data_IF_373350431212
#
_entry.id   IF_373350431212
#
_cell.length_a   1.000
_cell.length_b   1.000
_cell.length_c   1.000
_cell.angle_alpha   90.00
_cell.angle_beta   90.00
_cell.angle_gamma   90.00
#
_symmetry.space_group_name_H-M   'P 1'
#
loop_
_entity.id
_entity.type
_entity.pdbx_description
1 polymer ?
#
# COMPACT_ATOMS: atom_id res chain seq x y z
N UNK A 1 8.12 -1.85 19.01
CA UNK A 1 7.30 -0.73 17.72
C UNK A 1 6.70 -0.97 16.81
N UNK A 2 6.07 -0.05 15.63
CA UNK A 2 4.86 -1.12 14.91
C UNK A 2 5.05 -1.89 13.89
N UNK A 3 3.79 -1.81 13.58
CA UNK A 3 3.46 -2.97 12.23
C UNK A 3 3.92 -1.89 11.10
N UNK A 4 4.07 -2.62 10.00
CA UNK A 4 3.78 -1.65 8.37
C UNK A 4 3.07 -2.47 6.98
N UNK A 5 2.49 -2.22 7.07
CA UNK A 5 2.01 -2.56 5.24
C UNK A 5 2.51 -2.13 4.52
N UNK A 6 2.95 -2.64 3.01
CA UNK A 6 3.46 -2.28 2.40
C UNK A 6 2.90 -2.58 0.67
N UNK A 7 2.98 -1.86 0.37
CA UNK A 7 2.20 -2.36 -1.27
C UNK A 7 3.29 -2.13 -2.62
N UNK A 8 2.86 -2.73 -3.79
CA UNK A 8 4.12 -2.73 -4.32
C UNK A 8 4.35 -2.05 -5.22
N UNK A 9 4.10 -1.02 -5.63
CA UNK A 9 4.31 0.02 -6.28
C UNK A 9 5.70 0.62 -5.28
N UNK A 10 4.86 0.92 -4.01
CA UNK A 10 6.01 1.66 -2.61
C UNK A 10 7.29 0.29 -2.82
N UNK A 11 7.26 -0.58 -2.86
CA UNK A 11 8.32 -1.16 -2.87
C UNK A 11 9.06 -1.13 -3.86
N UNK A 12 8.47 -1.24 -5.09
CA UNK A 12 9.34 -1.17 -6.20
C UNK A 12 10.15 -0.30 -6.46
N UNK A 13 9.55 1.20 -6.17
CA UNK A 13 10.42 2.72 -6.25
C UNK A 13 11.30 2.49 -5.19
N UNK A 14 11.34 2.07 -4.12
CA UNK A 14 11.85 2.45 -2.72
C UNK A 14 13.13 0.96 -2.99
N UNK A 15 13.27 -0.07 -3.13
CA UNK A 15 13.92 -0.55 -3.38
C UNK A 15 15.47 0.14 -4.40
N UNK A 16 14.82 0.28 -5.61
CA UNK A 16 15.72 1.27 -6.41
C UNK A 16 16.31 2.53 -6.22
N UNK A 17 15.70 3.12 -5.29
CA UNK A 17 16.42 4.42 -4.89
C UNK A 17 17.67 3.86 -4.21
N UNK A 18 18.81 3.75 -4.04
CA UNK A 18 19.73 3.06 -3.10
C UNK A 18 21.07 4.59 -2.42
N UNK A 19 21.21 4.05 -1.45
CA UNK A 19 22.40 5.52 -1.06
C UNK A 19 23.45 4.60 -0.22
N UNK A 20 24.90 4.87 -0.57
CA UNK A 20 25.87 4.20 0.06
C UNK A 20 25.68 2.46 0.16
N UNK A 21 24.87 2.13 -0.54
CA UNK A 21 24.60 0.74 -1.05
C UNK A 21 23.39 0.22 -0.35
N UNK A 22 22.88 0.96 0.42
CA UNK A 22 21.46 0.70 1.30
C UNK A 22 20.18 1.50 0.33
N UNK A 23 19.28 0.62 -0.37
CA UNK A 23 18.23 1.28 -0.66
C UNK A 23 17.22 2.24 0.58
N UNK A 24 16.13 3.02 0.02
CA UNK A 24 15.56 3.60 0.77
C UNK A 24 14.48 2.53 1.15
N UNK A 25 13.94 1.66 1.00
CA UNK A 25 13.31 0.76 1.80
C UNK A 25 13.82 0.46 3.11
N UNK A 26 15.07 0.50 3.01
CA UNK A 26 15.65 -0.52 4.39
C UNK A 26 15.62 0.68 5.79
N UNK A 27 15.91 2.18 4.89
CA UNK A 27 15.82 3.34 5.91
C UNK A 27 14.32 3.92 6.59
N UNK A 28 12.75 3.04 5.84
CA UNK A 28 12.22 2.52 6.18
C UNK A 28 11.24 1.79 7.35
N UNK A 29 12.00 0.03 6.64
CA UNK A 29 11.73 -0.75 7.41
C UNK A 29 12.39 -1.05 8.49
N UNK A 30 13.44 -0.49 8.79
CA UNK A 30 14.08 -1.05 10.27
C UNK A 30 13.32 0.25 11.13
N UNK A 31 12.70 0.87 10.65
CA UNK A 31 11.61 1.46 11.98
C UNK A 31 10.59 0.75 12.94
N UNK A 32 10.16 -0.58 11.94
CA UNK A 32 9.03 -1.48 12.21
C UNK A 32 9.14 -2.94 12.62
N UNK A 33 8.84 -3.82 13.44
CA UNK A 33 9.36 -4.55 13.96
C UNK A 33 8.04 -5.89 13.76
N UNK A 34 7.64 -5.10 12.30
CA UNK A 34 6.68 -6.15 11.69
C UNK A 34 6.13 -5.80 9.97
N UNK A 35 6.46 -6.12 9.13
CA UNK A 35 6.59 -5.71 7.67
C UNK A 35 5.83 -6.17 6.91
N UNK A 36 4.53 -6.47 6.74
CA UNK A 36 3.72 -6.97 5.77
C UNK A 36 3.41 -6.76 4.22
N UNK A 37 3.28 -7.69 3.74
CA UNK A 37 3.26 -7.78 2.47
C UNK A 37 2.23 -9.07 1.75
N UNK A 38 1.21 -7.96 1.00
CA UNK A 38 0.38 -9.40 0.47
C UNK A 38 1.12 -10.45 -0.44
N UNK A 39 0.40 -11.76 -0.62
CA UNK A 39 1.37 -12.64 -1.20
C UNK A 39 0.71 -12.38 -2.79
N UNK A 40 -0.40 -11.80 -3.30
CA UNK A 40 -0.12 -11.25 -4.59
C UNK A 40 0.48 -10.33 -5.00
N UNK A 41 0.27 -9.26 -4.08
CA UNK A 41 1.86 -8.36 -4.54
C UNK A 41 3.05 -8.80 -4.25
N UNK A 42 3.33 -9.61 -3.71
CA UNK A 42 4.86 -10.73 -3.73
C UNK A 42 5.26 -11.33 -5.18
N UNK A 43 3.92 -12.17 -5.39
CA UNK A 43 4.18 -12.49 -6.75
C UNK A 43 4.66 -12.13 -7.93
N UNK A 44 2.85 -10.71 -8.39
CA UNK A 44 3.40 -10.03 -9.37
C UNK A 44 4.56 -9.11 -9.16
N UNK A 45 5.18 -9.01 -8.10
CA UNK A 45 6.90 -8.17 -8.06
C UNK A 45 7.52 -9.53 -8.38
N UNK A 46 7.65 -10.22 -8.22
CA UNK A 46 8.35 -11.74 -8.27
C UNK A 46 7.76 -11.89 -9.97
N UNK A 47 7.11 -11.56 -10.52
CA UNK A 47 7.43 -12.10 -12.03
C UNK A 47 7.13 -10.49 -13.11
N UNK A 48 7.35 -9.67 -12.43
CA UNK A 48 8.14 -8.63 -13.05
C UNK A 48 9.16 -8.54 -13.62
N UNK A 49 9.77 -7.47 -15.35
CA UNK A 49 10.97 -7.85 -15.62
C UNK A 49 11.96 -7.73 -14.51
N UNK A 50 12.78 -8.45 -14.50
CA UNK A 50 14.28 -8.34 -13.82
C UNK A 50 15.15 -6.58 -13.89
N UNK A 51 14.81 -5.98 -14.74
CA UNK A 51 15.52 -4.63 -14.63
C UNK A 51 14.07 -3.63 -14.06
N UNK A 52 12.87 -4.44 -13.35
CA UNK A 52 12.30 -3.35 -12.86
C UNK A 52 12.37 -3.58 -11.41
N UNK A 53 12.82 -4.49 -10.63
CA UNK A 53 12.88 -4.37 -9.97
C UNK A 53 14.51 -5.54 -9.64
N UNK A 54 14.64 -5.56 -7.74
CA UNK A 54 15.62 -6.24 -7.71
C UNK A 54 15.09 -7.53 -7.04
N UNK A 55 15.18 -8.45 -7.85
CA UNK A 55 14.22 -9.63 -7.23
C UNK A 55 15.25 -10.32 -5.77
N UNK A 56 16.20 -10.57 -6.20
CA UNK A 56 17.07 -11.40 -5.16
C UNK A 56 17.23 -10.32 -4.20
N UNK A 57 17.08 -9.09 -4.01
CA UNK A 57 17.18 -8.47 -2.52
C UNK A 57 15.76 -8.59 -2.05
N UNK A 58 14.79 -8.39 -2.57
CA UNK A 58 12.99 -9.06 -2.53
C UNK A 58 13.38 -10.02 -1.35
N UNK A 59 13.41 -11.48 -2.53
CA UNK A 59 13.89 -12.40 -1.71
C UNK A 59 14.40 -13.02 -0.61
N UNK A 60 15.86 -11.78 -0.71
CA UNK A 60 16.54 -11.98 0.83
C UNK A 60 15.59 -11.66 2.18
N UNK A 61 15.23 -10.51 1.81
CA UNK A 61 14.06 -9.60 3.01
C UNK A 61 12.87 -10.97 3.32
N UNK A 62 12.25 -11.46 2.55
CA UNK A 62 11.49 -11.98 2.47
C UNK A 62 12.23 -13.59 3.42
N UNK A 63 13.03 -14.23 2.75
CA UNK A 63 13.40 -15.38 3.56
C UNK A 63 14.30 -15.67 5.15
N UNK A 64 14.53 -14.41 5.03
CA UNK A 64 15.12 -13.55 6.16
C UNK A 64 13.74 -13.55 7.27
N UNK A 65 12.83 -13.62 6.70
CA UNK A 65 11.35 -12.88 7.78
C UNK A 65 11.39 -10.99 8.43
N UNK A 66 12.08 -10.53 7.40
CA UNK A 66 12.41 -9.07 7.04
C UNK A 66 11.51 -8.69 6.47
N UNK A 67 10.63 -8.92 5.65
CA UNK A 67 9.32 -9.04 5.38
C UNK A 67 8.43 -10.14 5.65
N UNK A 68 7.67 -10.30 6.16
CA UNK A 68 6.72 -11.41 6.56
C UNK A 68 5.84 -11.44 5.16
N UNK A 69 5.20 -12.39 4.35
CA UNK A 69 4.39 -12.51 3.49
C UNK A 69 2.98 -13.18 4.03
N UNK A 70 1.69 -12.54 4.05
CA UNK A 70 0.28 -13.22 4.45
C UNK A 70 -0.55 -13.37 2.81
N UNK A 71 -0.74 -14.44 3.02
CA UNK A 71 -1.89 -14.35 1.91
C UNK A 71 -3.43 -15.08 2.48
N UNK A 72 -4.38 -15.19 1.25
CA UNK A 72 -5.72 -14.81 1.61
C UNK A 72 -6.19 -15.78 2.38
N UNK A 73 -5.82 -17.27 2.56
CA UNK A 73 -5.94 -18.52 3.80
C UNK A 73 -5.92 -18.37 4.95
N UNK A 74 -4.32 -17.34 4.99
CA UNK A 74 -3.85 -17.09 6.61
C UNK A 74 -4.85 -16.00 6.70
N UNK A 75 -5.13 -14.99 6.14
CA UNK A 75 -5.76 -13.81 6.64
C UNK A 75 -7.63 -14.41 6.67
N UNK A 76 -7.84 -15.39 6.00
CA UNK A 76 -9.47 -16.32 6.40
C UNK A 76 -9.60 -17.11 7.83
N UNK A 77 -8.35 -17.44 7.69
CA UNK A 77 -7.85 -18.44 9.23
C UNK A 77 -7.81 -17.36 10.67
N UNK A 78 -7.67 -15.78 9.95
CA UNK A 78 -7.47 -14.92 11.46
C UNK A 78 -8.56 -14.83 11.73
N UNK A 79 -9.20 -14.18 10.78
CA UNK A 79 -10.81 -13.69 10.75
C UNK A 79 -11.51 -14.83 11.39
N UNK A 80 -11.65 -15.81 10.79
CA UNK A 80 -12.22 -17.09 11.63
C UNK A 80 -12.10 -17.29 12.97
N UNK A 81 -10.78 -17.32 13.46
CA UNK A 81 -10.28 -17.75 14.94
C UNK A 81 -11.13 -16.79 15.71
N UNK A 82 -10.73 -15.30 14.93
CA UNK A 82 -11.33 -14.04 16.12
C UNK A 82 -12.89 -14.23 15.78
N UNK A 83 -13.81 -14.61 14.87
CA UNK A 83 -15.24 -14.76 15.00
C UNK A 83 -15.69 -15.85 15.27
N UNK A 84 -15.14 -17.31 15.76
CA UNK A 84 -15.21 -18.53 15.89
C UNK A 84 -16.29 -19.05 14.43
N UNK A 85 -16.35 -18.66 13.41
CA UNK A 85 -16.92 -18.85 11.89
C UNK A 85 -16.33 -18.42 10.72
N UNK A 86 -16.11 -19.72 10.02
CA UNK A 86 -15.97 -19.35 8.65
C UNK A 86 -16.75 -18.73 7.61
N UNK A 87 -18.43 -18.86 7.74
CA UNK A 87 -19.31 -18.02 7.59
C UNK A 87 -19.36 -16.67 7.51
N UNK A 88 -18.54 -15.88 8.72
CA UNK A 88 -18.18 -14.87 9.34
C UNK A 88 -16.72 -14.63 8.11
N UNK A 89 -16.12 -14.95 8.43
CA UNK A 89 -14.69 -14.76 7.89
C UNK A 89 -15.26 -14.43 6.37
N UNK A 90 -15.63 -15.63 5.57
CA UNK A 90 -15.82 -15.37 4.36
C UNK A 90 -16.79 -14.39 3.62
N UNK A 91 -17.79 -14.36 4.60
CA UNK A 91 -18.57 -12.81 4.25
C UNK A 91 -18.22 -11.56 4.43
N UNK A 92 -16.63 -11.53 5.53
CA UNK A 92 -16.29 -10.42 5.79
C UNK A 92 -15.45 -10.21 4.39
N UNK A 93 -14.85 -10.92 4.41
CA UNK A 93 -13.55 -10.81 3.60
C UNK A 93 -14.19 -10.25 1.96
N UNK A 94 -15.43 -11.23 1.49
CA UNK A 94 -15.98 -10.92 0.43
C UNK A 94 -16.65 -9.48 0.30
N UNK A 95 -17.05 -9.05 1.66
CA UNK A 95 -17.86 -7.58 2.03
C UNK A 95 -16.96 -6.06 1.39
N UNK A 96 -15.61 -7.01 1.79
CA UNK A 96 -14.46 -6.22 1.57
C UNK A 96 -13.73 -6.11 0.37
N UNK A 97 -13.63 -6.99 0.28
CA UNK A 97 -13.59 -6.98 -1.55
C UNK A 97 -14.37 -5.86 -2.62
N UNK A 98 -15.28 -6.55 -2.04
CA UNK A 98 -16.77 -6.16 -2.94
C UNK A 98 -16.39 -4.02 -3.44
N UNK A 99 -16.47 -3.90 -1.64
CA UNK A 99 -16.07 -2.48 -1.35
C UNK A 99 -14.94 -1.71 -1.85
N UNK A 100 -13.77 -2.32 -1.80
CA UNK A 100 -12.85 -1.96 -2.36
C UNK A 100 -12.44 -1.73 -3.97
N UNK A 101 -13.07 -2.97 -4.66
CA UNK A 101 -13.45 -3.05 -6.14
C UNK A 101 -14.23 -1.78 -6.59
N UNK A 102 -15.13 -1.73 -6.02
CA UNK A 102 -16.34 -0.37 -6.35
C UNK A 102 -15.35 0.83 -6.18
N UNK A 103 -14.75 1.05 -5.13
CA UNK A 103 -13.74 2.39 -4.96
C UNK A 103 -12.46 2.60 -5.92
N UNK A 104 -12.33 1.63 -6.34
CA UNK A 104 -10.94 1.46 -7.52
C UNK A 104 -11.61 1.17 -8.60
N UNK A 105 -13.05 1.76 -9.46
CA UNK A 105 -13.34 1.96 -10.78
C UNK A 105 -12.40 2.87 -11.33
N UNK A 106 -11.06 2.33 -11.94
CA UNK A 106 -10.44 3.15 -12.53
C UNK A 106 -11.50 3.60 -14.08
N UNK A 107 -11.73 4.60 -13.91
CA UNK A 107 -12.31 5.42 -15.00
C UNK A 107 -10.82 6.12 -15.85
N UNK A 108 -10.39 4.77 -16.68
CA UNK A 108 -9.80 4.90 -17.79
C UNK A 108 -9.91 3.88 -19.18
N UNK A 109 -10.00 4.29 -20.10
CA UNK A 109 -9.83 4.14 -21.83
C UNK A 109 -9.18 2.41 -21.64
N UNK A 110 -9.80 1.06 -21.26
CA UNK A 110 -8.92 0.05 -21.65
C UNK A 110 -9.61 -0.40 -23.20
N UNK A 111 -8.51 0.60 -24.03
CA UNK A 111 -8.22 -0.01 -25.54
C UNK A 111 -7.73 -1.31 -25.50
N UNK A 112 -7.49 -1.87 -24.74
CA UNK A 112 -6.43 -2.81 -24.21
C UNK A 112 -6.62 -4.55 -24.01
N UNK A 113 -7.77 -4.41 -23.62
CA UNK A 113 -8.48 -6.09 -23.64
C UNK A 113 -7.78 -6.62 -21.95
N UNK A 114 -8.05 -5.55 -21.28
CA UNK A 114 -7.52 -6.35 -19.77
C UNK A 114 -8.95 -6.23 -19.24
N UNK A 115 -9.25 -7.11 -17.90
CA UNK A 115 -10.43 -6.91 -17.21
C UNK A 115 -9.95 -6.10 -15.28
N UNK A 116 -10.98 -5.39 -15.64
CA UNK A 116 -11.12 -4.61 -14.54
C UNK A 116 -11.28 -5.40 -12.97
N UNK A 117 -10.49 -5.02 -12.15
CA UNK A 117 -10.86 -5.78 -10.69
C UNK A 117 -12.26 -6.12 -10.44
N UNK A 118 -13.60 -5.30 -10.81
CA UNK A 118 -14.99 -5.44 -10.58
C UNK A 118 -15.50 -6.50 -11.80
N UNK A 119 -14.72 -6.53 -12.73
CA UNK A 119 -14.85 -7.76 -13.49
C UNK A 119 -14.68 -8.78 -13.33
N UNK A 120 -13.83 -9.24 -13.16
CA UNK A 120 -12.58 -10.34 -12.28
C UNK A 120 -13.64 -10.86 -11.01
N UNK A 121 -14.04 -10.27 -10.24
CA UNK A 121 -14.73 -10.95 -8.77
C UNK A 121 -16.42 -10.90 -8.87
N UNK A 122 -16.64 -10.13 -10.15
CA UNK A 122 -18.03 -10.06 -10.37
C UNK A 122 -18.82 -11.29 -10.20
N UNK A 123 -18.30 -12.72 -10.63
CA UNK A 123 -19.05 -13.89 -10.38
C UNK A 123 -18.72 -14.17 -8.91
N UNK A 124 -17.50 -13.68 -8.05
CA UNK A 124 -17.58 -14.00 -6.57
C UNK A 124 -18.66 -13.09 -5.62
N UNK A 125 -19.43 -12.07 -6.59
CA UNK A 125 -20.45 -10.77 -6.16
C UNK A 125 -21.98 -11.29 -6.40
N UNK A 126 -21.99 -12.28 -7.38
CA UNK A 126 -23.65 -11.75 -7.63
C UNK A 126 -23.70 -13.07 -8.43
N UNK A 127 -22.75 -14.54 -8.83
CA UNK A 127 -22.82 -15.64 -9.19
C UNK A 127 -22.41 -16.95 -8.80
N UNK A 128 -22.07 -16.87 -7.26
CA UNK A 128 -21.76 -17.88 -6.32
C UNK A 128 -22.86 -17.82 -5.14
N UNK A 129 -23.34 -18.19 -4.74
CA UNK A 129 -24.28 -18.12 -3.49
C UNK A 129 -23.26 -18.09 -1.87
N UNK A 130 -23.80 -17.86 -1.03
CA UNK A 130 -23.06 -17.68 0.07
C UNK A 130 -21.83 -18.80 0.10
N UNK A 131 -20.75 -18.13 0.58
CA UNK A 131 -19.42 -18.86 0.88
C UNK A 131 -19.68 -19.07 2.47
N UNK A 132 -19.61 -20.23 2.67
CA UNK A 132 -19.73 -20.68 4.23
C UNK A 132 -18.49 -21.10 4.59
N UNK A 133 -17.66 -21.51 3.65
CA UNK A 133 -16.44 -22.69 4.01
C UNK A 133 -15.14 -21.90 3.28
N UNK A 134 -14.42 -21.64 3.90
CA UNK A 134 -12.97 -20.99 3.46
C UNK A 134 -12.40 -21.73 2.51
N UNK A 135 -12.18 -23.04 2.02
CA UNK A 135 -11.72 -23.92 0.99
C UNK A 135 -13.11 -23.42 0.03
N UNK A 136 -13.84 -23.14 -0.32
CA UNK A 136 -14.59 -22.79 -1.48
C UNK A 136 -14.71 -21.36 -2.02
N UNK A 137 -14.44 -20.46 -1.12
CA UNK A 137 -13.87 -19.41 -1.58
C UNK A 137 -12.83 -18.77 -1.78
N UNK A 138 -11.74 -19.60 -1.41
CA UNK A 138 -10.55 -19.87 -2.12
C UNK A 138 -10.45 -19.82 -3.38
N UNK A 139 -10.76 -21.30 -3.63
CA UNK A 139 -11.10 -22.30 -4.85
C UNK A 139 -11.52 -21.16 -5.68
N UNK A 140 -12.87 -20.83 -5.06
CA UNK A 140 -13.35 -19.11 -6.05
C UNK A 140 -12.69 -17.98 -6.23
N UNK A 141 -11.53 -17.44 -5.48
CA UNK A 141 -10.67 -16.27 -5.48
C UNK A 141 -10.06 -17.15 -6.67
N UNK A 142 -9.06 -18.27 -6.65
CA UNK A 142 -8.25 -18.66 -7.54
C UNK A 142 -8.65 -18.43 -8.86
N UNK A 143 -10.00 -19.06 -8.83
CA UNK A 143 -10.88 -19.31 -10.25
C UNK A 143 -11.00 -17.87 -11.12
N UNK A 144 -11.25 -16.56 -10.16
CA UNK A 144 -10.84 -15.18 -10.55
C UNK A 144 -9.94 -14.95 -11.02
N UNK A 145 -9.10 -14.94 -10.33
CA UNK A 145 -7.71 -14.01 -10.26
C UNK A 145 -6.89 -14.96 -11.54
N UNK A 146 -6.72 -16.25 -11.87
CA UNK A 146 -5.78 -16.80 -12.78
C UNK A 146 -5.92 -16.59 -14.01
N UNK A 147 -7.40 -15.76 -14.59
CA UNK A 147 -7.79 -15.41 -15.69
C UNK A 147 -7.59 -14.06 -15.81
N UNK A 148 -6.85 -13.70 -15.34
CA UNK A 148 -6.05 -12.32 -15.61
C UNK A 148 -4.94 -11.75 -15.63
N UNK A 149 -4.64 -10.87 -16.18
CA UNK A 149 -3.14 -10.04 -16.68
C UNK A 149 -4.12 -8.89 -16.38
N UNK A 150 -2.57 -8.30 -15.53
CA UNK A 150 -2.74 -6.71 -15.51
C UNK A 150 -3.97 -5.91 -14.78
N UNK A 151 -4.85 -6.54 -13.59
CA UNK A 151 -5.36 -5.78 -12.92
C UNK A 151 -4.55 -5.13 -11.49
N UNK A 152 -5.30 -4.32 -11.05
CA UNK A 152 -5.25 -3.80 -9.41
C UNK A 152 -5.10 -4.90 -8.22
N UNK A 153 -5.23 -6.17 -8.32
CA UNK A 153 -5.48 -7.06 -7.26
C UNK A 153 -4.46 -7.11 -5.95
N UNK A 154 -3.39 -6.95 -6.37
CA UNK A 154 -2.25 -6.51 -5.48
C UNK A 154 -2.58 -5.47 -4.58
N UNK A 155 -3.20 -4.35 -4.77
CA UNK A 155 -3.67 -2.96 -4.22
C UNK A 155 -5.03 -3.32 -3.15
N UNK A 156 -6.04 -3.94 -3.91
CA UNK A 156 -7.05 -4.44 -3.58
C UNK A 156 -6.67 -5.18 -2.08
N UNK A 157 -6.03 -6.17 -2.76
CA UNK A 157 -5.89 -7.62 -1.46
C UNK A 157 -5.18 -6.76 -0.31
N UNK A 158 -4.19 -5.85 -0.81
CA UNK A 158 -3.31 -5.05 0.07
C UNK A 158 -4.53 -4.44 1.29
N UNK A 159 -5.51 -3.64 0.97
CA UNK A 159 -6.34 -2.77 1.62
C UNK A 159 -7.30 -4.08 2.30
N UNK A 160 -7.94 -4.91 1.60
CA UNK A 160 -8.61 -6.08 2.11
C UNK A 160 -7.80 -6.39 3.87
N UNK A 161 -6.18 -6.59 3.18
CA UNK A 161 -5.26 -7.17 4.62
C UNK A 161 -5.15 -6.54 5.48
N UNK A 162 -5.26 -5.01 5.14
CA UNK A 162 -4.85 -3.80 6.51
C UNK A 162 -6.16 -3.82 7.32
N UNK A 163 -7.62 -4.08 6.36
CA UNK A 163 -8.79 -3.60 7.30
C UNK A 163 -8.92 -5.36 8.29
N UNK A 164 -8.60 -6.68 7.57
CA UNK A 164 -8.62 -7.54 8.76
C UNK A 164 -7.87 -7.36 9.80
N UNK A 165 -6.38 -7.11 9.56
CA UNK A 165 -5.29 -6.61 10.93
C UNK A 165 -6.60 -5.79 11.82
N UNK A 166 -6.99 -4.90 11.34
CA UNK A 166 -7.73 -3.83 12.14
C UNK A 166 -9.11 -4.88 12.75
N UNK A 167 -9.85 -5.67 12.15
CA UNK A 167 -10.78 -6.34 12.68
C UNK A 167 -10.50 -7.27 13.61
N UNK A 168 -9.81 -7.88 13.63
CA UNK A 168 -9.40 -9.02 14.80
C UNK A 168 -8.34 -8.12 15.69
N UNK A 169 -8.65 -6.93 16.07
CA UNK A 169 -7.97 -6.28 17.14
C UNK A 169 -6.58 -5.61 17.02
N UNK A 170 -5.67 -5.99 16.04
CA UNK A 170 -4.44 -5.62 15.52
C UNK A 170 -4.01 -4.37 15.54
N UNK A 171 -3.99 -3.69 16.94
CA UNK A 171 -3.85 -2.49 17.01
C UNK A 171 -2.71 -1.81 16.98
N UNK A 172 -1.38 -2.83 16.42
CA UNK A 172 0.07 -2.26 16.38
C UNK A 172 0.42 -1.77 14.57
N UNK A 173 -0.79 -1.83 13.65
CA UNK A 173 -0.26 -1.65 12.43
C UNK A 173 -0.34 0.20 12.14
N UNK A 174 0.75 0.71 12.33
CA UNK A 174 0.95 2.12 12.52
C UNK A 174 1.49 2.93 11.17
N UNK A 175 1.75 1.92 10.18
CA UNK A 175 2.12 3.01 9.11
C UNK A 175 1.19 1.73 7.22
N UNK A 176 0.73 2.73 6.85
CA UNK A 176 0.42 1.95 5.72
C UNK A 176 1.37 2.86 4.39
N UNK A 177 2.41 1.72 3.34
CA UNK A 177 2.44 2.62 2.54
C UNK A 177 2.53 2.29 1.05
N UNK A 178 1.58 3.00 0.30
CA UNK A 178 1.57 2.84 -0.74
C UNK A 178 1.57 4.34 -1.64
N UNK A 179 1.75 4.19 -3.06
CA UNK A 179 1.93 5.58 -3.86
C UNK A 179 0.46 5.92 -4.24
N UNK A 180 -0.28 5.02 -4.25
CA UNK A 180 -1.77 5.51 -4.87
C UNK A 180 -2.31 6.44 -3.82
N UNK A 181 -3.33 6.93 -3.85
CA UNK A 181 -3.58 7.76 -3.44
C UNK A 181 -5.43 7.41 -3.18
N UNK A 182 -5.75 6.34 -3.71
CA UNK A 182 -7.44 5.39 -3.93
C UNK A 182 -7.03 4.45 -2.52
N UNK A 183 -5.94 3.94 -2.66
CA UNK A 183 -5.27 2.95 -1.63
C UNK A 183 -5.45 3.56 -0.32
N UNK A 184 -4.52 4.87 -0.38
CA UNK A 184 -4.49 5.34 0.76
C UNK A 184 -5.74 6.11 1.24
N UNK A 185 -6.00 6.46 0.52
CA UNK A 185 -8.08 6.62 1.21
C UNK A 185 -8.55 5.27 1.54
N UNK A 186 -8.91 4.60 1.04
CA UNK A 186 -9.40 3.40 1.17
C UNK A 186 -9.60 2.96 2.49
N UNK A 187 -7.73 2.72 2.52
CA UNK A 187 -7.33 2.44 3.93
C UNK A 187 -6.94 3.01 5.27
N UNK A 188 -7.56 4.28 4.77
CA UNK A 188 -7.97 5.42 6.25
C UNK A 188 -9.33 5.80 6.45
N UNK A 189 -10.91 5.39 5.76
CA UNK A 189 -11.81 5.35 5.27
C UNK A 189 -12.53 4.23 7.12
N UNK A 190 -11.61 3.43 7.40
CA UNK A 190 -11.92 2.56 8.74
C UNK A 190 -12.76 4.03 9.58
N UNK A 191 -13.39 3.24 11.07
CA UNK A 191 -14.16 3.78 11.87
C UNK A 191 -13.03 3.36 12.86
N UNK A 192 -12.05 2.43 13.00
CA UNK A 192 -11.35 1.86 13.71
C UNK A 192 -9.72 2.66 13.46
N UNK A 193 -8.98 3.07 14.13
CA UNK A 193 -7.77 3.40 13.94
C UNK A 193 -7.07 4.12 12.72
N UNK A 194 -6.86 4.81 12.21
CA UNK A 194 -6.94 4.79 10.26
C UNK A 194 -4.82 4.76 10.94
N UNK A 195 -4.29 3.66 9.95
CA UNK A 195 -2.81 4.01 10.05
C UNK A 195 -1.98 4.69 9.11
N UNK A 196 -1.32 5.70 9.89
CA UNK A 196 -0.38 6.69 9.16
C UNK A 196 0.08 6.01 7.65
N UNK A 197 -0.84 6.86 6.70
CA UNK A 197 -0.75 6.66 5.55
C UNK A 197 0.63 7.41 4.83
N UNK A 198 1.77 6.92 3.62
CA UNK A 198 2.69 7.65 3.33
C UNK A 198 3.13 7.42 2.16
N UNK A 199 2.93 8.01 1.32
CA UNK A 199 3.62 8.06 -0.27
C UNK A 199 5.09 8.18 -0.56
N UNK A 200 5.22 7.63 -1.56
CA UNK A 200 7.18 8.03 -1.72
C UNK A 200 7.69 8.71 -1.23
N UNK A 201 6.99 10.01 -2.10
CA UNK A 201 7.68 11.48 -1.83
C UNK A 201 7.50 11.84 -0.35
N UNK A 202 6.24 11.47 -0.12
CA UNK A 202 6.15 11.47 1.55
C UNK A 202 7.30 10.85 2.71
N UNK A 203 7.74 9.95 2.06
CA UNK A 203 8.43 8.85 2.90
C UNK A 203 9.92 9.99 3.35
N UNK A 204 10.32 11.05 2.60
CA UNK A 204 11.09 12.42 3.31
C UNK A 204 10.55 13.04 4.35
N UNK A 205 9.40 12.92 4.45
CA UNK A 205 8.98 13.60 5.56
C UNK A 205 9.49 12.41 6.68
N UNK A 206 9.27 11.21 6.64
CA UNK A 206 9.64 10.27 7.46
C UNK A 206 11.26 10.88 8.09
N UNK A 207 12.18 10.74 6.83
CA UNK A 207 13.76 10.91 6.94
C UNK A 207 14.14 12.22 7.57
N UNK A 208 13.36 13.17 7.76
CA UNK A 208 13.72 14.43 8.20
C UNK A 208 13.29 13.89 9.67
N UNK A 209 12.57 13.59 9.61
CA UNK A 209 11.96 12.95 11.40
C UNK A 209 13.12 12.56 12.28
N UNK A 210 13.65 11.80 11.05
CA UNK A 210 14.55 11.01 11.88
C UNK A 210 16.73 11.56 11.88
N UNK A 211 16.08 13.01 11.48
CA UNK A 211 17.46 13.65 11.26
C UNK A 211 18.36 13.45 9.90
N UNK A 212 18.01 12.73 9.27
CA UNK A 212 18.77 12.49 7.50
C UNK A 212 18.78 13.89 7.25
N UNK A 213 20.26 14.54 6.78
CA UNK A 213 19.79 15.93 6.57
C UNK A 213 19.62 15.99 4.85
N UNK A 214 18.96 16.97 4.54
CA UNK A 214 19.14 17.79 3.38
C UNK A 214 19.88 16.74 1.76
N UNK A 215 20.66 17.14 2.22
CA UNK A 215 21.99 16.63 1.52
C UNK A 215 22.29 14.94 1.19
N UNK A 216 22.15 14.53 2.07
CA UNK A 216 21.96 12.77 2.54
C UNK A 216 20.86 12.62 1.57
N UNK A 217 19.71 13.07 1.67
CA UNK A 217 18.22 12.71 1.48
C UNK A 217 17.98 13.05 -0.08
N UNK A 218 18.82 14.31 -0.81
CA UNK A 218 18.96 14.58 -2.52
C UNK A 218 19.27 13.67 -2.96
N UNK A 219 19.82 12.75 -2.63
CA UNK A 219 20.88 11.75 -3.38
C UNK A 219 19.55 10.54 -3.75
N UNK A 220 18.80 10.32 -2.78
CA UNK A 220 17.52 9.08 -3.01
C UNK A 220 16.84 9.86 -3.94
N UNK A 221 16.63 10.93 -4.02
CA UNK A 221 15.53 11.55 -5.05
C UNK A 221 16.01 11.52 -6.10
N UNK A 222 16.76 12.37 -6.73
CA UNK A 222 17.53 11.85 -8.20
C UNK A 222 17.28 10.58 -8.40
N UNK A 223 17.30 9.46 -7.46
CA UNK A 223 16.50 8.32 -8.31
C UNK A 223 15.55 8.02 -8.56
N UNK A 224 14.70 9.09 -7.58
CA UNK A 224 13.26 8.43 -8.00
C UNK A 224 12.45 9.66 -8.84
N UNK A 225 13.51 10.45 -9.47
CA UNK A 225 13.05 11.16 -10.22
C UNK A 225 12.64 12.69 -9.98
N UNK A 226 12.93 13.32 -9.98
CA UNK A 226 12.69 14.87 -9.57
C UNK A 226 11.74 15.93 -9.87
N UNK A 227 11.14 15.31 -11.56
CA UNK A 227 10.67 16.05 -11.74
C UNK A 227 9.17 15.31 -11.99
N UNK A 228 9.26 14.09 -11.26
CA UNK A 228 7.48 13.27 -11.42
C UNK A 228 6.81 14.34 -10.44
N UNK A 229 5.20 14.47 -10.84
CA UNK A 229 4.30 14.94 -9.92
C UNK A 229 3.82 14.52 -9.33
N UNK A 230 3.09 15.03 -8.25
CA UNK A 230 1.72 14.50 -7.40
C UNK A 230 1.01 16.06 -6.64
N UNK A 231 -0.33 15.60 -6.70
CA UNK A 231 -1.07 16.64 -6.20
C UNK A 231 -0.85 16.74 -4.34
N UNK A 232 -0.77 17.74 -4.21
CA UNK A 232 -0.86 18.27 -2.32
C UNK A 232 -1.69 19.07 -2.42
N UNK A 233 -2.21 19.47 -1.15
CA UNK A 233 -2.89 20.16 -0.50
C UNK A 233 -2.46 21.12 -0.06
N UNK A 234 -3.61 22.63 -0.45
CA UNK A 234 -3.16 23.37 0.69
C UNK A 234 -4.55 24.55 0.99
N UNK A 235 -4.54 25.29 1.97
CA UNK A 235 -5.96 26.05 2.14
C UNK A 235 -6.74 26.34 1.19
N UNK A 236 -6.83 26.63 -0.18
CA UNK A 236 -7.61 26.73 -1.07
C UNK A 236 -7.84 25.44 -2.10
N UNK A 237 -7.23 24.65 -1.37
CA UNK A 237 -7.45 23.12 -2.96
C UNK A 237 -6.31 22.22 -2.80
N UNK A 238 -6.20 21.36 -4.24
CA UNK A 238 -5.14 20.72 -4.47
C UNK A 238 -4.50 21.39 -5.40
N UNK A 239 -3.04 21.29 -5.41
CA UNK A 239 -2.56 21.93 -6.95
C UNK A 239 -1.03 20.81 -7.05
N UNK A 240 -0.64 20.78 -8.22
CA UNK A 240 0.53 19.97 -8.53
C UNK A 240 1.79 20.52 -8.46
N UNK A 241 2.56 19.80 -7.80
CA UNK A 241 3.98 19.71 -7.35
C UNK A 241 4.69 18.69 -8.04
N UNK A 242 6.29 19.10 -8.26
CA UNK A 242 7.15 18.35 -8.39
C UNK A 242 7.84 17.85 -7.24
N UNK A 243 8.30 16.45 -7.15
CA UNK A 243 9.05 15.71 -6.35
C UNK A 243 10.02 16.88 -5.81
N UNK A 244 10.95 17.24 -6.35
CA UNK A 244 11.45 18.26 -6.35
C UNK A 244 10.99 19.59 -5.56
N UNK A 245 10.02 20.14 -5.95
CA UNK A 245 9.59 21.13 -4.69
C UNK A 245 9.23 20.44 -3.64
N UNK A 246 8.13 19.62 -3.61
CA UNK A 246 8.17 19.06 -2.20
C UNK A 246 8.60 18.47 -1.41
N UNK A 247 9.79 17.65 -1.99
CA UNK A 247 11.03 17.73 -1.00
C UNK A 247 11.77 18.75 -0.24
N UNK A 248 11.87 20.01 -1.19
CA UNK A 248 12.14 21.42 -0.94
C UNK A 248 11.40 22.31 0.49
N UNK A 249 10.28 21.68 0.31
CA UNK A 249 8.80 22.23 1.18
C UNK A 249 8.88 21.19 2.13
N UNK A 250 9.09 20.45 2.41
CA UNK A 250 9.56 19.15 3.56
C UNK A 250 10.80 19.42 4.01
N UNK A 251 11.96 19.72 4.12
CA UNK A 251 13.22 20.08 4.11
C UNK A 251 13.06 21.11 4.96
N UNK A 252 11.96 22.25 4.43
CA UNK A 252 12.27 23.40 4.59
C UNK A 252 10.89 23.75 5.75
N UNK A 253 10.61 22.87 6.31
CA UNK A 253 8.92 23.37 7.63
C UNK A 253 8.06 23.43 6.68
N UNK A 254 7.61 23.57 5.20
CA UNK A 254 6.78 24.52 4.65
C UNK A 254 5.29 23.03 4.16
N UNK A 255 5.96 21.56 4.90
CA UNK A 255 4.75 20.62 4.65
C UNK A 255 4.42 19.72 5.71
N UNK A 256 3.43 19.30 6.30
CA UNK A 256 3.03 18.19 6.88
C UNK A 256 2.44 17.30 6.46
N UNK A 257 2.42 15.73 6.49
CA UNK A 257 1.96 14.96 6.53
C UNK A 257 1.03 14.58 7.32
N UNK A 258 -0.51 14.46 6.38
CA UNK A 258 -1.47 13.81 7.42
C UNK A 258 -1.69 12.40 7.87
N UNK A 259 -3.11 11.71 8.28
CA UNK A 259 -2.78 10.62 8.58
C UNK A 259 -3.28 9.86 7.41
N UNK A 260 -4.06 10.41 6.80
CA UNK A 260 -4.54 9.43 5.35
C UNK A 260 -2.92 9.70 4.43
N UNK A 261 -2.01 10.26 4.59
CA UNK A 261 -0.86 10.71 3.29
C UNK A 261 -1.04 11.43 2.48
N UNK A 262 -2.20 12.40 2.43
CA UNK A 262 -1.76 13.67 2.17
C UNK A 262 -0.39 14.18 2.57
N UNK A 263 -0.07 15.33 1.89
CA UNK A 263 0.96 16.09 1.94
C UNK A 263 0.25 17.32 1.26
N UNK A 264 0.27 18.05 2.85
CA UNK A 264 -0.46 19.84 2.55
C UNK A 264 0.64 21.04 3.34
N UNK A 265 0.51 21.57 2.04
CA UNK A 265 1.43 22.95 2.65
C UNK A 265 0.60 23.70 3.83
N UNK A 266 1.82 23.78 4.46
CA UNK A 266 1.68 24.93 5.54
C UNK A 266 2.08 26.33 5.41
N UNK A 267 1.08 27.39 5.70
CA UNK A 267 1.71 28.42 5.62
C UNK A 267 2.27 28.93 6.77
N UNK A 268 3.52 28.43 7.47
CA UNK A 268 3.72 29.72 8.26
C UNK A 268 3.79 30.98 7.94
N UNK A 269 2.44 31.41 8.63
CA UNK A 269 2.67 33.01 8.99
C UNK A 269 4.04 33.78 10.03
N UNK A 270 4.61 33.91 9.96
CA UNK A 270 5.83 34.18 10.15
C UNK A 270 5.49 35.08 11.83
N UNK A 271 5.24 34.24 12.97
CA UNK A 271 4.87 35.08 14.02
C UNK A 271 6.39 35.82 14.25
N UNK A 272 6.50 36.92 13.77
CA UNK A 272 7.22 37.97 14.19
C UNK A 272 7.54 38.04 15.87
#
# INVERSE_FOLDING_TARGET
MGSMAIDGDYLLRTLRAIRNGRPMLELVLERYDDRWLHDNVYRELMRAPNHEIDKGRLQSYVSSGYIKVIDDRQILEMLKECASSEEYACSWYISKLKEHTAAIDFETDYDSGHQSPKQVYRELFYGFGTYEKIPDLLHALQQAEDRVTGASIGEIKTCVMIQAFYNIGWSELELFASNDNSALELASVSDYVIPQCICIIGTFYLFKTLGLSKVQAEVLLLQLGETTERYVTNGNGSEKRTYREIFDMIYANKMVLRANGTLEIVDIQQSE
#
